data_IF_373939330850
#
_entry.id   IF_373939330850
#
_cell.length_a   1.000
_cell.length_b   1.000
_cell.length_c   1.000
_cell.angle_alpha   90.00
_cell.angle_beta   90.00
_cell.angle_gamma   90.00
#
_symmetry.space_group_name_H-M   'P 1'
#
loop_
_entity.id
_entity.type
_entity.pdbx_description
1 polymer ?
#
# COMPACT_ATOMS: atom_id res chain seq x y z
N UNK A 1 -14.87 17.84 -9.88
CA UNK A 1 -14.67 16.30 -9.74
C UNK A 1 -13.87 16.07 -7.87
N UNK A 2 -14.19 15.22 -7.50
CA UNK A 2 -13.55 15.13 -6.09
C UNK A 2 -12.43 14.49 -6.41
N UNK A 3 -11.60 14.99 -5.51
CA UNK A 3 -10.62 14.79 -5.61
C UNK A 3 -9.53 13.07 -5.21
N UNK A 4 -9.28 12.51 -5.79
CA UNK A 4 -8.71 11.07 -5.52
C UNK A 4 -7.75 11.11 -4.53
N UNK A 5 -8.43 11.29 -3.74
CA UNK A 5 -7.24 11.13 -2.04
C UNK A 5 -6.97 9.73 -1.73
N UNK A 6 -5.60 9.35 -1.33
CA UNK A 6 -4.88 8.35 -0.42
C UNK A 6 -4.71 8.21 0.64
N UNK A 7 -4.86 7.89 1.61
CA UNK A 7 -4.12 7.48 2.80
C UNK A 7 -3.39 6.64 3.40
N UNK A 8 -2.57 6.60 4.36
CA UNK A 8 -1.94 5.52 4.80
C UNK A 8 -1.71 6.20 6.14
N UNK A 9 -1.82 4.79 7.09
CA UNK A 9 -1.66 4.57 8.56
C UNK A 9 -0.36 3.91 8.35
N UNK A 10 0.59 4.19 9.43
CA UNK A 10 1.70 3.28 9.74
C UNK A 10 1.21 2.79 10.91
N UNK A 11 1.78 1.17 11.39
CA UNK A 11 1.12 0.37 12.30
C UNK A 11 2.79 0.08 12.41
N UNK A 12 3.14 0.12 13.93
CA UNK A 12 4.46 -0.74 14.83
C UNK A 12 3.93 -1.43 15.45
N UNK A 13 4.66 -2.89 15.90
CA UNK A 13 4.64 -4.00 16.84
C UNK A 13 5.32 -3.43 18.36
N UNK A 14 4.43 -3.55 19.00
CA UNK A 14 5.00 -3.13 20.21
C UNK A 14 5.71 -4.48 20.99
N UNK A 15 6.33 -4.44 22.08
CA UNK A 15 7.50 -5.03 22.74
C UNK A 15 6.18 -6.35 23.26
N UNK A 16 5.11 -6.21 23.54
CA UNK A 16 3.70 -7.31 24.07
C UNK A 16 3.42 -7.64 22.78
N UNK A 17 3.72 -7.61 21.48
CA UNK A 17 2.87 -8.01 20.38
C UNK A 17 2.16 -7.53 19.69
N UNK A 18 1.58 -6.46 19.97
CA UNK A 18 0.35 -5.95 19.50
C UNK A 18 0.48 -4.94 18.57
N UNK A 19 0.24 -4.32 17.62
CA UNK A 19 0.25 -3.80 16.38
C UNK A 19 -0.31 -2.20 16.65
N UNK A 20 0.52 -1.52 17.14
CA UNK A 20 -0.08 -0.20 17.75
C UNK A 20 -0.16 1.15 16.43
N UNK A 21 -1.29 1.88 15.84
CA UNK A 21 -0.88 3.13 14.89
C UNK A 21 0.48 4.22 15.43
N UNK A 22 0.82 4.42 14.97
CA UNK A 22 1.75 5.33 15.00
C UNK A 22 1.85 6.92 14.19
N UNK A 23 1.43 7.19 15.38
CA UNK A 23 0.76 8.58 15.31
C UNK A 23 -0.73 8.73 14.03
N UNK A 24 -0.95 9.74 13.41
CA UNK A 24 -2.36 10.33 12.48
C UNK A 24 -1.75 9.93 10.98
N UNK A 25 -3.23 9.16 10.41
CA UNK A 25 -3.48 8.94 8.99
C UNK A 25 -3.00 9.93 8.21
N UNK A 26 -2.08 9.80 7.10
CA UNK A 26 -1.25 10.51 6.54
C UNK A 26 -2.06 10.45 4.98
N UNK A 27 -1.83 11.81 4.35
CA UNK A 27 -2.57 12.01 2.84
C UNK A 27 -0.61 11.02 2.22
N UNK A 28 -1.39 10.71 1.24
CA UNK A 28 -0.25 10.30 0.49
C UNK A 28 0.75 11.61 -0.57
N UNK A 29 0.03 12.36 -0.52
CA UNK A 29 0.19 13.43 -1.56
C UNK A 29 0.45 14.87 -0.74
N UNK A 30 -0.41 15.08 0.80
CA UNK A 30 -0.18 16.31 1.30
C UNK A 30 1.20 15.78 2.06
N UNK A 31 0.87 15.23 2.58
CA UNK A 31 2.02 14.93 4.07
C UNK A 31 3.79 14.48 3.67
N UNK A 32 3.64 13.94 2.82
CA UNK A 32 5.25 13.89 2.29
C UNK A 32 5.66 14.75 1.17
N UNK A 33 6.15 15.73 1.51
CA UNK A 33 7.82 16.37 0.62
C UNK A 33 6.86 17.68 0.20
N UNK A 34 5.64 18.30 0.85
CA UNK A 34 4.88 19.27 0.76
C UNK A 34 3.86 18.95 -1.22
N UNK A 35 3.32 17.73 -0.95
CA UNK A 35 2.69 17.61 -2.32
C UNK A 35 3.45 16.99 -3.26
N UNK A 36 4.78 16.80 -3.06
CA UNK A 36 5.84 16.49 -4.32
C UNK A 36 5.68 14.71 -4.73
N UNK A 37 5.05 14.44 -3.90
CA UNK A 37 4.50 12.79 -4.18
C UNK A 37 3.18 12.80 -5.04
N UNK A 38 3.03 11.74 -6.03
CA UNK A 38 1.56 11.65 -6.44
C UNK A 38 1.38 10.27 -6.88
N UNK A 39 0.89 9.61 -6.60
CA UNK A 39 0.27 8.40 -6.62
C UNK A 39 0.15 8.28 -8.22
N UNK A 40 0.48 7.57 -8.57
CA UNK A 40 0.51 6.30 -10.15
C UNK A 40 -0.31 5.09 -10.29
N UNK A 41 -0.20 4.01 -8.99
CA UNK A 41 -0.74 3.22 -9.09
C UNK A 41 -0.84 2.54 -8.04
N UNK A 42 -1.81 1.23 -7.66
CA UNK A 42 -1.64 0.27 -6.81
C UNK A 42 -1.85 -0.75 -7.10
N UNK A 43 -1.13 -1.40 -7.91
CA UNK A 43 -1.57 -3.25 -8.72
C UNK A 43 -1.74 -4.12 -7.06
N UNK A 44 -2.52 -4.89 -7.50
CA UNK A 44 -2.65 -6.11 -6.55
C UNK A 44 -3.80 -5.73 -5.54
N UNK A 45 -4.30 -4.76 -5.31
CA UNK A 45 -5.16 -4.09 -4.58
C UNK A 45 -6.54 -4.53 -4.30
N UNK A 46 -7.33 -5.50 -5.71
CA UNK A 46 -7.78 -5.87 -5.80
C UNK A 46 -7.84 -6.91 -5.91
N UNK A 47 -6.77 -7.92 -5.92
CA UNK A 47 -6.48 -9.10 -6.33
C UNK A 47 -7.00 -10.13 -5.26
N UNK A 48 -7.81 -11.02 -5.56
CA UNK A 48 -8.25 -12.35 -4.39
C UNK A 48 -7.34 -13.21 -4.47
N UNK A 49 -6.52 -13.39 -3.14
CA UNK A 49 -5.68 -14.66 -2.88
C UNK A 49 -6.46 -16.06 -3.30
N UNK A 50 -6.05 -16.77 -3.23
CA UNK A 50 -6.79 -18.15 -3.20
C UNK A 50 -6.95 -18.65 -1.52
N UNK A 51 -8.26 -19.64 -1.35
CA UNK A 51 -9.21 -19.33 -0.53
C UNK A 51 -8.22 -20.48 0.40
N UNK A 52 -7.57 -20.28 1.59
CA UNK A 52 -7.25 -21.52 2.57
C UNK A 52 -8.62 -22.40 2.64
N UNK A 53 -8.02 -23.99 3.33
CA UNK A 53 -9.51 -24.76 3.92
C UNK A 53 -10.01 -25.36 2.42
N UNK A 54 -10.19 -25.00 1.12
CA UNK A 54 -10.41 -25.30 -0.20
C UNK A 54 -9.79 -26.48 -0.53
N UNK A 55 -10.12 -28.05 -0.38
CA UNK A 55 -10.03 -29.15 -0.73
C UNK A 55 -10.72 -29.85 -2.04
N UNK A 56 -9.84 -30.39 -3.02
CA UNK A 56 -10.60 -30.90 -3.94
C UNK A 56 -10.18 -32.65 -3.77
N UNK A 57 -10.71 -33.22 -3.74
CA UNK A 57 -10.53 -34.58 -4.00
C UNK A 57 -11.33 -35.51 -5.53
N UNK A 58 -10.30 -36.16 -6.02
CA UNK A 58 -10.79 -36.84 -6.93
C UNK A 58 -10.95 -38.38 -7.03
N UNK A 59 -12.29 -38.76 -7.30
CA UNK A 59 -12.43 -40.93 -7.01
C UNK A 59 -11.90 -40.98 -8.54
N UNK A 60 -11.29 -42.17 -8.57
CA UNK A 60 -10.80 -42.54 -9.97
C UNK A 60 -12.46 -43.40 -10.48
N UNK A 61 -13.60 -43.71 -9.43
CA UNK A 61 -14.69 -44.48 -10.14
C UNK A 61 -15.67 -43.81 -9.93
N UNK A 62 -15.59 -42.25 -10.11
CA UNK A 62 -16.73 -41.22 -9.87
C UNK A 62 -15.95 -40.31 -10.73
N UNK A 63 -17.05 -39.81 -11.61
CA UNK A 63 -16.91 -38.49 -12.29
C UNK A 63 -17.34 -37.60 -11.84
N UNK A 64 -17.84 -37.22 -10.26
CA UNK A 64 -17.97 -36.18 -9.39
C UNK A 64 -16.74 -36.11 -8.57
N UNK A 65 -16.24 -34.77 -8.47
CA UNK A 65 -15.34 -34.09 -7.86
C UNK A 65 -16.39 -33.67 -6.11
N UNK A 66 -15.21 -33.97 -5.11
CA UNK A 66 -15.74 -33.89 -3.75
C UNK A 66 -15.03 -32.42 -3.64
N UNK A 67 -15.82 -31.45 -3.05
CA UNK A 67 -15.38 -29.93 -2.41
C UNK A 67 -15.82 -29.56 -1.05
N UNK A 68 -14.30 -29.53 -0.66
CA UNK A 68 -14.49 -29.32 1.10
C UNK A 68 -14.25 -27.87 1.12
N UNK A 69 -14.73 -27.49 1.97
CA UNK A 69 -15.14 -25.86 2.00
C UNK A 69 -15.09 -25.63 3.38
N UNK A 70 -13.95 -25.10 4.04
CA UNK A 70 -13.93 -24.18 4.99
C UNK A 70 -14.98 -22.81 5.25
N UNK A 71 -15.51 -22.91 5.89
CA UNK A 71 -17.36 -21.67 6.14
C UNK A 71 -15.96 -20.61 6.81
N UNK A 72 -14.90 -20.98 7.46
CA UNK A 72 -13.74 -19.67 8.23
C UNK A 72 -12.53 -19.77 7.41
N UNK A 73 -12.27 -20.17 5.80
CA UNK A 73 -11.82 -19.66 5.36
C UNK A 73 -11.00 -18.45 4.66
N UNK A 74 -9.86 -18.46 5.16
CA UNK A 74 -9.62 -17.12 4.63
C UNK A 74 -8.45 -17.12 3.06
N UNK A 75 -8.45 -15.53 2.82
CA UNK A 75 -7.50 -15.40 1.47
C UNK A 75 -6.35 -16.09 1.86
N UNK A 76 -5.26 -16.50 0.79
CA UNK A 76 -3.98 -16.40 0.87
C UNK A 76 -3.63 -14.75 0.67
N UNK A 77 -2.49 -14.63 1.49
CA UNK A 77 -1.98 -12.93 1.08
C UNK A 77 -1.67 -12.88 0.01
N UNK A 78 -1.54 -11.76 -0.90
CA UNK A 78 -0.88 -11.73 -2.60
C UNK A 78 0.16 -10.53 -2.33
N UNK A 79 0.89 -11.01 -3.62
CA UNK A 79 1.64 -9.57 -3.83
C UNK A 79 0.91 -8.20 -4.19
N UNK A 80 1.76 -7.28 -4.12
CA UNK A 80 1.25 -5.63 -4.61
C UNK A 80 2.53 -5.00 -4.86
N UNK A 81 1.61 -3.62 -5.76
CA UNK A 81 2.91 -3.05 -5.95
C UNK A 81 2.21 -1.73 -5.85
N UNK A 82 3.05 -0.65 -5.04
CA UNK A 82 2.63 0.73 -5.24
C UNK A 82 3.38 1.26 -6.11
N UNK A 83 3.12 2.44 -6.69
CA UNK A 83 3.92 3.14 -7.78
C UNK A 83 3.68 4.59 -7.04
N UNK A 84 4.61 4.96 -7.70
CA UNK A 84 4.38 6.95 -7.19
C UNK A 84 5.47 7.94 -8.05
N UNK A 85 5.16 8.55 -8.45
CA UNK A 85 5.40 10.01 -8.97
C UNK A 85 6.17 10.76 -7.88
N UNK A 86 7.25 11.29 -8.01
CA UNK A 86 8.13 11.88 -6.83
C UNK A 86 8.09 13.07 -7.37
N UNK A 87 7.86 14.19 -7.26
CA UNK A 87 8.10 15.45 -7.73
C UNK A 87 9.09 16.70 -6.78
N UNK A 88 10.07 17.59 -7.34
CA UNK A 88 11.26 18.12 -6.66
C UNK A 88 10.70 19.76 -6.53
N UNK A 89 9.71 20.40 -6.77
CA UNK A 89 9.35 21.06 -6.87
C UNK A 89 8.32 21.40 -5.65
N UNK A 90 7.92 22.86 -4.72
CA UNK A 90 6.92 23.34 -3.88
C UNK A 90 5.61 23.14 -4.65
N UNK A 91 4.45 22.83 -4.32
CA UNK A 91 3.06 23.06 -4.87
C UNK A 91 2.67 24.65 -5.25
N UNK A 92 3.17 24.99 -4.85
CA UNK A 92 2.87 26.48 -5.10
C UNK A 92 3.60 27.15 -6.39
N UNK A 93 4.67 26.26 -7.17
CA UNK A 93 5.23 26.99 -8.32
C UNK A 93 6.24 28.03 -8.14
N UNK A 94 6.32 28.41 -6.33
CA UNK A 94 6.60 29.70 -6.95
C UNK A 94 8.34 29.98 -6.85
N UNK A 95 9.16 28.74 -6.75
CA UNK A 95 10.47 28.53 -6.74
C UNK A 95 11.04 28.13 -8.02
N UNK A 96 11.59 28.85 -8.69
CA UNK A 96 12.65 28.05 -9.86
C UNK A 96 13.54 27.24 -9.28
N UNK A 97 13.72 26.47 -9.14
CA UNK A 97 14.71 25.44 -8.85
C UNK A 97 15.65 24.96 -10.24
N UNK A 98 16.47 25.00 -10.11
CA UNK A 98 16.99 24.03 -10.84
C UNK A 98 17.33 22.68 -11.40
N UNK A 99 17.55 21.81 -12.56
CA UNK A 99 17.21 20.65 -12.43
C UNK A 99 17.75 20.18 -11.41
N UNK A 100 18.92 20.00 -11.69
CA UNK A 100 19.90 19.20 -10.16
C UNK A 100 19.37 19.62 -8.81
N UNK A 101 18.65 20.64 -8.28
CA UNK A 101 18.11 20.82 -7.17
C UNK A 101 16.35 19.87 -7.02
N UNK A 102 15.52 20.20 -8.09
CA UNK A 102 14.41 19.62 -7.87
C UNK A 102 14.63 18.13 -8.16
N UNK A 103 16.20 17.07 -8.57
CA UNK A 103 16.18 15.94 -8.41
C UNK A 103 16.21 15.19 -6.83
N UNK A 104 17.45 16.49 -6.27
CA UNK A 104 17.92 16.32 -4.89
C UNK A 104 16.22 16.46 -3.53
N UNK A 105 15.74 17.28 -4.24
CA UNK A 105 14.12 17.52 -3.82
C UNK A 105 12.92 16.36 -3.63
N UNK A 106 13.15 15.89 -4.74
CA UNK A 106 12.63 14.62 -5.09
C UNK A 106 13.27 13.23 -4.22
N UNK A 107 14.65 13.01 -4.23
CA UNK A 107 15.20 12.56 -3.51
C UNK A 107 14.99 12.42 -1.64
N UNK A 108 15.17 13.45 -1.57
CA UNK A 108 14.74 13.51 -0.37
C UNK A 108 13.02 13.45 -0.04
N UNK A 109 11.87 13.72 -0.62
CA UNK A 109 10.45 13.66 -0.15
C UNK A 109 10.69 11.81 -0.55
N UNK A 110 11.21 11.23 -1.32
CA UNK A 110 11.55 9.54 -1.34
C UNK A 110 11.53 9.37 -0.16
N UNK A 111 12.94 9.75 0.03
CA UNK A 111 13.19 9.04 1.59
C UNK A 111 12.79 9.13 2.87
N UNK A 112 11.96 10.55 2.96
CA UNK A 112 10.85 10.90 4.12
C UNK A 112 9.47 9.35 3.83
N UNK A 113 8.93 9.37 2.58
CA UNK A 113 8.47 8.42 2.21
C UNK A 113 8.06 7.53 2.62
N UNK A 114 9.48 6.88 2.07
CA UNK A 114 10.24 5.42 2.53
C UNK A 114 10.57 4.95 3.56
N UNK A 115 10.68 5.71 4.92
CA UNK A 115 11.43 6.00 5.66
C UNK A 115 9.96 5.67 6.79
N UNK A 116 8.73 6.13 6.58
CA UNK A 116 7.49 5.81 6.95
C UNK A 116 7.37 4.80 6.86
N UNK A 117 6.79 4.03 5.16
CA UNK A 117 6.82 2.34 4.70
C UNK A 117 7.22 1.44 5.46
N UNK A 118 8.88 1.77 5.79
CA UNK A 118 9.88 0.57 5.91
C UNK A 118 9.64 0.20 7.46
N UNK A 119 9.84 -1.23 7.40
CA UNK A 119 9.93 -2.05 8.54
C UNK A 119 8.36 -1.95 9.61
N UNK A 120 6.92 -1.66 8.89
CA UNK A 120 5.78 -1.40 9.18
C UNK A 120 5.07 -2.35 8.81
N UNK A 121 3.19 -2.22 9.05
CA UNK A 121 2.10 -3.06 8.45
C UNK A 121 1.75 -1.61 8.03
N UNK A 122 1.27 -1.45 6.83
CA UNK A 122 0.53 0.40 5.98
C UNK A 122 -0.97 -0.37 6.06
N UNK A 123 -1.64 0.63 6.83
CA UNK A 123 -3.07 0.52 6.28
C UNK A 123 -3.33 1.55 5.23
N UNK A 124 -3.47 0.61 4.07
CA UNK A 124 -4.02 1.78 3.01
C UNK A 124 -5.58 2.11 2.80
N UNK A 125 -6.32 3.12 3.04
CA UNK A 125 -7.49 3.72 2.58
C UNK A 125 -7.76 4.65 1.25
N UNK A 126 -7.94 3.84 0.36
CA UNK A 126 -9.08 4.61 -1.30
C UNK A 126 -10.43 5.46 -0.57
N UNK A 127 -10.00 6.43 -0.33
CA UNK A 127 -11.31 7.57 0.23
C UNK A 127 -12.38 7.71 -1.20
N UNK A 128 -12.22 7.55 -2.46
CA UNK A 128 -12.41 7.88 -3.70
C UNK A 128 -13.49 6.28 -3.89
N UNK A 129 -12.76 4.89 -3.44
CA UNK A 129 -13.86 3.69 -3.40
C UNK A 129 -14.34 3.37 -2.44
N UNK A 130 -13.86 4.16 -0.87
CA UNK A 130 -14.55 3.47 0.20
C UNK A 130 -13.99 2.22 0.01
N UNK A 131 -12.54 1.72 0.45
CA UNK A 131 -11.82 0.61 0.31
C UNK A 131 -10.42 0.74 1.41
N UNK A 132 -10.26 -0.33 1.85
CA UNK A 132 -9.05 -0.44 2.81
C UNK A 132 -8.53 -2.08 2.55
N UNK A 133 -7.30 -1.83 2.79
CA UNK A 133 -6.02 -3.08 2.65
C UNK A 133 -5.08 -2.73 3.53
N UNK A 134 -4.67 -3.90 4.07
CA UNK A 134 -3.26 -3.71 5.15
C UNK A 134 -2.18 -4.36 4.68
N UNK A 135 -1.45 -3.50 3.95
CA UNK A 135 0.07 -4.16 3.76
C UNK A 135 1.14 -4.51 4.45
N UNK A 136 2.09 -5.13 4.15
CA UNK A 136 3.53 -5.07 4.74
C UNK A 136 4.57 -5.05 3.83
N UNK A 137 5.67 -3.84 4.03
CA UNK A 137 6.61 -3.45 2.99
C UNK A 137 7.68 -4.66 2.79
N UNK A 138 8.06 -5.09 1.69
CA UNK A 138 8.90 -6.13 1.76
C UNK A 138 10.44 -5.27 1.31
N UNK A 139 9.75 -4.33 0.02
CA UNK A 139 11.07 -4.06 -0.58
C UNK A 139 10.91 -2.73 -1.51
N UNK A 140 11.66 -1.77 -1.70
CA UNK A 140 11.54 -1.43 -2.93
C UNK A 140 12.61 -1.00 -4.17
N UNK A 141 12.64 -0.64 -5.28
CA UNK A 141 13.47 -0.53 -6.33
C UNK A 141 13.73 0.56 -6.31
N UNK A 142 15.31 0.47 -6.78
CA UNK A 142 15.54 1.92 -6.95
C UNK A 142 14.77 2.69 -7.94
N UNK A 143 14.62 3.99 -7.49
CA UNK A 143 14.29 5.01 -8.14
C UNK A 143 14.75 4.71 -9.84
N UNK A 144 13.77 5.64 -10.37
CA UNK A 144 13.84 5.99 -12.03
C UNK A 144 13.96 7.51 -12.24
N UNK A 145 14.65 8.03 -12.75
CA UNK A 145 14.64 9.65 -13.63
C UNK A 145 13.35 9.28 -14.50
N UNK A 146 12.27 10.12 -14.72
CA UNK A 146 11.84 10.22 -15.67
C UNK A 146 11.67 11.99 -15.73
N UNK A 147 10.99 12.28 -17.10
CA UNK A 147 10.76 13.89 -16.93
C UNK A 147 8.89 13.76 -17.71
N UNK A 148 8.46 15.03 -17.11
CA UNK A 148 7.07 15.37 -17.68
C UNK A 148 7.43 17.10 -17.92
N UNK A 149 7.60 17.51 -19.65
CA UNK A 149 7.09 18.16 -19.90
C UNK A 149 8.38 19.16 -19.61
N UNK A 150 9.65 18.73 -19.61
CA UNK A 150 10.89 18.99 -19.03
C UNK A 150 10.93 19.32 -17.37
N UNK A 151 9.89 19.00 -17.04
CA UNK A 151 9.99 18.54 -15.08
C UNK A 151 10.39 17.37 -14.95
N UNK A 152 11.46 17.19 -14.00
CA UNK A 152 12.16 15.53 -14.16
C UNK A 152 11.56 15.23 -12.61
N UNK A 153 11.06 13.37 -12.57
CA UNK A 153 10.59 13.50 -11.52
C UNK A 153 11.10 11.51 -11.40
N UNK A 154 10.93 11.56 -10.19
CA UNK A 154 11.40 10.34 -9.73
C UNK A 154 10.20 9.04 -9.93
N UNK A 155 10.20 8.34 -10.35
CA UNK A 155 9.28 6.91 -10.71
C UNK A 155 9.81 6.22 -9.13
N UNK A 156 9.35 6.01 -8.60
CA UNK A 156 9.84 5.09 -7.37
C UNK A 156 8.82 3.86 -6.80
N UNK A 157 8.79 2.93 -6.86
CA UNK A 157 7.87 1.52 -6.92
C UNK A 157 8.12 0.88 -5.51
N UNK A 158 7.27 0.66 -4.61
CA UNK A 158 7.14 -0.62 -3.63
C UNK A 158 6.59 -1.71 -3.53
N UNK A 159 7.40 -2.96 -3.39
CA UNK A 159 6.89 -3.99 -2.88
C UNK A 159 6.25 -4.37 -2.06
N UNK A 160 4.96 -5.04 -1.67
CA UNK A 160 3.91 -5.11 -0.76
C UNK A 160 3.23 -6.14 -1.22
N UNK A 161 3.19 -6.73 0.43
CA UNK A 161 2.08 -7.97 0.59
C UNK A 161 1.00 -8.06 1.36
N UNK A 162 0.07 -8.02 0.54
CA UNK A 162 -1.81 -7.58 0.97
C UNK A 162 -1.67 -8.60 2.04
N UNK A 163 -1.81 -8.88 3.47
CA UNK A 163 -1.67 -9.46 3.99
C UNK A 163 -2.94 -10.10 4.16
N UNK A 164 -3.94 -9.80 4.23
CA UNK A 164 -5.43 -10.34 3.90
C UNK A 164 -5.74 -10.93 2.43
N UNK A 165 -4.71 -10.78 1.38
CA UNK A 165 -4.85 -11.27 0.22
C UNK A 165 -6.39 -11.00 -0.31
N UNK A 166 -7.01 -9.37 0.34
CA UNK A 166 -8.33 -8.55 -0.72
C UNK A 166 -8.29 -7.42 0.09
N UNK A 167 -8.91 -6.57 -0.35
CA UNK A 167 -9.60 -5.24 0.10
C UNK A 167 -10.95 -5.08 0.69
N UNK A 168 -10.63 -4.39 1.69
CA UNK A 168 -12.31 -4.90 3.11
C UNK A 168 -12.85 -3.18 2.78
N UNK A 169 -14.65 -2.88 2.70
CA UNK A 169 -15.05 -1.62 2.90
C UNK A 169 -14.72 -0.98 3.91
N UNK A 170 -14.68 0.49 3.69
CA UNK A 170 -13.67 1.67 4.87
C UNK A 170 -14.20 1.31 5.98
N UNK A 171 -15.70 1.36 6.03
CA UNK A 171 -16.51 0.92 7.77
C UNK A 171 -15.79 -0.47 8.16
N UNK A 172 -15.89 -1.63 7.43
CA UNK A 172 -15.33 -2.91 8.31
C UNK A 172 -14.04 -2.53 9.70
N UNK A 173 -14.99 -3.43 10.45
CA UNK A 173 -13.35 -3.47 11.62
C UNK A 173 -12.72 -4.55 11.31
N UNK A 174 -12.62 -5.38 10.28
CA UNK A 174 -11.77 -6.69 10.64
C UNK A 174 -9.82 -6.64 10.28
N UNK A 175 -9.59 -5.30 9.95
CA UNK A 175 -8.15 -5.11 9.88
C UNK A 175 -8.31 -4.48 11.31
N UNK A 176 -8.82 -3.66 11.55
CA UNK A 176 -8.52 -3.27 13.18
C UNK A 176 -8.91 -4.05 14.63
N UNK A 177 -10.02 -4.73 14.03
CA UNK A 177 -9.40 -6.09 15.40
C UNK A 177 -8.65 -7.11 14.86
N UNK A 178 -8.00 -7.50 13.98
CA UNK A 178 -6.99 -8.46 13.68
C UNK A 178 -5.53 -7.53 14.10
N UNK A 179 -5.19 -6.46 14.07
CA UNK A 179 -4.36 -5.37 14.78
C UNK A 179 -4.58 -5.93 16.44
N UNK A 180 -5.17 -5.09 16.66
CA UNK A 180 -5.68 -4.92 18.62
C UNK A 180 -5.31 -6.68 19.05
N UNK A 181 -5.91 -7.66 18.35
CA UNK A 181 -5.18 -9.00 18.33
C UNK A 181 -3.81 -9.65 17.94
N UNK A 182 -2.57 -8.81 18.14
CA UNK A 182 -1.74 -9.37 17.61
C UNK A 182 -1.42 -9.88 16.15
N UNK A 183 -1.98 -9.94 15.65
CA UNK A 183 -2.00 -10.21 14.15
C UNK A 183 -2.43 -11.66 14.11
N UNK A 184 -3.21 -12.15 14.79
CA UNK A 184 -3.56 -13.59 15.26
C UNK A 184 -4.86 -14.05 14.40
#
# INVERSE_FOLDING_TARGET
>A
MAEKKFYIQRYLKSEQGAWNADGLRKSLEDDFGGGSVRYKSLEGLNSKGKQKGVYTESYPESDALRVFVDTNARNESTNATLSVCVFGYDVDGTTELSITDQIKAAEKAWDSLYAYLECALILWYDDYRQRKALFLVQDATEPSTDNIKNIPYLLCSVKLVNVFGQSFDGDSTTIEDWLKNGGK
#
